data_IF_202017815987
#
_entry.id   IF_202017815987
#
_cell.length_a   1.000
_cell.length_b   1.000
_cell.length_c   1.000
_cell.angle_alpha   90.00
_cell.angle_beta   90.00
_cell.angle_gamma   90.00
#
_symmetry.space_group_name_H-M   'P 1'
#
loop_
_entity.id
_entity.type
_entity.pdbx_description
1 polymer ?
2 polymer ?
3 polymer ?
4 polymer ?
5 polymer ?
#
loop_
_entity_poly.entity_id
_entity_poly.type
_entity_poly.pdbx_seq_one_letter_code
_entity_poly.pdbx_strand_id
2 'polyribonucleotide' 'GACGCAUAAAGAUGAGACGCGUUACAGUUAAGGCUCUGAAAAGAGCCUUAAUUGUAAAACGCCUAUACAGUGAAGGGAUAUACGCUUGGGUUUGUCCAGCCUGAGCCUCUAUGCCAGAAAUGGCGCCUUCAUCGUGGGUUAGGACAUUUAAUUUUUUU' ?
3 'polydeoxyribonucleotide' '(DA)(DG)(DC)(DT)(DG)(DA)(DC)(DG)(DT)(DT)(DT)(DG)(DT)(DA)(DC)(DT)(DC)(DC)(DA)(DG)(DC)(DG)' ?
4 'polydeoxyribonucleotide' '(DA)(DG)(DC)(DA)(DG)(DA)(DA)(DA)(DT)(DC)(DT)(DC)(DT)(DG)(DC)(DT)(DG)(DA)(DC)(DG)(DC)(DA)(DT)(DA)(DA)(DA)(DG)(DA)(DT)(DG)(DA)(DG)(DA)(DC)(DG)(DC)(DT)(DG)(DG)(DA)(DG)(DT)(DA)(DC)(DA)(DA)(DA)(DC)(DG)(DT)(DC)(DA)(DG)(DC)(DT)' ?
5 'polydeoxyribonucleotide' '(DT)(DC)(DT)(DC)(DA)(DT)(DC)(DT)(DT)(DT)(DA)(DT)(DG)(DC)(DG)(DT)(DC)(DA)(DG)(DC)(DA)(DG)(DA)(DG)(DA)(DT)(DT)(DT)(DC)(DT)(DG)(DC)(DT)' ?
#
# COMPACT_ATOMS: atom_id res chain seq x y z
N UNK A 44 0.40 -5.00 -8.99
CA UNK A 44 1.49 -4.87 -8.02
C UNK A 44 1.42 -3.52 -7.32
N UNK A 45 0.42 -2.73 -7.70
CA UNK A 45 0.26 -1.40 -7.13
C UNK A 45 -0.20 -1.45 -5.69
N UNK A 46 -1.11 -2.39 -5.36
CA UNK A 46 -1.62 -2.50 -4.00
C UNK A 46 -0.60 -3.13 -3.06
N UNK A 47 0.15 -4.12 -3.55
CA UNK A 47 1.25 -4.68 -2.77
C UNK A 47 2.33 -3.63 -2.50
N UNK A 48 2.58 -2.75 -3.46
CA UNK A 48 3.52 -1.65 -3.27
C UNK A 48 3.03 -0.70 -2.19
N UNK A 49 1.72 -0.41 -2.17
CA UNK A 49 1.17 0.46 -1.14
C UNK A 49 1.24 -0.17 0.25
N UNK A 50 0.94 -1.46 0.35
CA UNK A 50 1.09 -2.16 1.62
C UNK A 50 2.54 -2.16 2.09
N UNK A 51 3.48 -2.39 1.16
CA UNK A 51 4.90 -2.34 1.47
C UNK A 51 5.33 -0.97 1.95
N UNK A 52 4.81 0.09 1.32
CA UNK A 52 5.13 1.44 1.75
C UNK A 52 4.57 1.77 3.13
N UNK A 53 3.35 1.32 3.41
CA UNK A 53 2.76 1.51 4.74
C UNK A 53 3.60 0.80 5.80
N UNK A 54 3.99 -0.44 5.51
CA UNK A 54 4.85 -1.21 6.41
C UNK A 54 6.18 -0.52 6.67
N UNK A 55 6.85 -0.07 5.61
CA UNK A 55 8.17 0.54 5.78
C UNK A 55 8.08 1.92 6.43
N UNK A 56 7.00 2.66 6.17
CA UNK A 56 6.78 3.94 6.86
C UNK A 56 6.58 3.73 8.36
N UNK A 57 5.82 2.70 8.73
CA UNK A 57 5.62 2.39 10.15
C UNK A 57 6.92 1.93 10.80
N UNK A 58 7.75 1.16 10.07
CA UNK A 58 9.03 0.73 10.60
C UNK A 58 9.98 1.90 10.82
N UNK A 59 10.01 2.85 9.88
CA UNK A 59 10.81 4.05 10.03
C UNK A 59 10.33 4.89 11.21
N UNK A 60 9.01 4.94 11.41
CA UNK A 60 8.47 5.67 12.54
C UNK A 60 8.84 5.02 13.87
N UNK A 61 8.87 3.69 13.93
CA UNK A 61 9.38 3.02 15.11
C UNK A 61 10.86 3.31 15.33
N UNK A 62 11.63 3.42 14.26
CA UNK A 62 13.04 3.78 14.39
C UNK A 62 13.22 5.19 14.95
N UNK A 63 12.41 6.15 14.48
CA UNK A 63 12.54 7.54 14.92
C UNK A 63 12.13 7.71 16.37
N UNK A 64 11.05 7.04 16.80
CA UNK A 64 10.59 7.18 18.17
C UNK A 64 11.57 6.57 19.16
N UNK A 65 12.22 5.47 18.78
CA UNK A 65 13.19 4.82 19.66
C UNK A 65 14.42 5.70 19.89
N UNK A 66 14.93 6.33 18.81
CA UNK A 66 16.10 7.19 18.94
C UNK A 66 15.80 8.44 19.75
N UNK A 67 14.63 9.04 19.52
CA UNK A 67 14.21 10.21 20.30
C UNK A 67 14.04 9.87 21.77
N UNK A 68 13.42 8.72 22.05
CA UNK A 68 13.24 8.27 23.43
C UNK A 68 14.57 8.04 24.12
N UNK A 69 15.51 7.39 23.43
CA UNK A 69 16.83 7.15 23.99
C UNK A 69 17.56 8.46 24.27
N UNK A 70 17.48 9.42 23.35
CA UNK A 70 18.17 10.68 23.55
C UNK A 70 17.56 11.51 24.68
N UNK A 71 16.22 11.57 24.75
CA UNK A 71 15.57 12.33 25.80
C UNK A 71 15.84 11.71 27.17
N UNK A 72 15.85 10.37 27.26
CA UNK A 72 16.22 9.75 28.52
C UNK A 72 17.69 9.93 28.83
N UNK A 73 18.53 10.11 27.80
CA UNK A 73 19.95 10.36 28.03
C UNK A 73 20.19 11.75 28.60
N UNK A 74 19.39 12.75 28.19
CA UNK A 74 19.55 14.09 28.77
C UNK A 74 19.13 14.09 30.24
N UNK A 75 17.95 13.55 30.52
CA UNK A 75 17.38 13.65 31.84
C UNK A 75 15.87 13.78 31.78
N UNK A 76 15.34 13.94 30.57
CA UNK A 76 13.90 13.89 30.33
C UNK A 76 13.45 12.44 30.26
N UNK A 77 13.24 11.86 31.44
CA UNK A 77 12.59 10.57 31.52
C UNK A 77 11.12 10.71 31.14
N UNK A 78 10.45 9.57 30.99
CA UNK A 78 9.12 9.53 30.38
C UNK A 78 8.04 10.19 31.23
N UNK A 79 8.30 10.46 32.50
CA UNK A 79 7.32 11.13 33.35
C UNK A 79 7.32 12.65 33.18
N UNK A 80 8.37 13.21 32.60
CA UNK A 80 8.49 14.65 32.45
C UNK A 80 7.58 15.15 31.32
N UNK A 81 7.16 16.41 31.44
CA UNK A 81 6.27 17.00 30.45
C UNK A 81 6.98 17.23 29.13
N UNK A 82 8.28 17.50 29.16
CA UNK A 82 9.04 17.71 27.94
C UNK A 82 9.11 16.44 27.12
N UNK A 83 9.33 15.29 27.77
CA UNK A 83 9.33 14.02 27.05
C UNK A 83 7.98 13.76 26.42
N UNK A 84 6.89 14.01 27.17
CA UNK A 84 5.55 13.75 26.66
C UNK A 84 5.25 14.61 25.44
N UNK A 85 5.58 15.90 25.52
CA UNK A 85 5.30 16.81 24.41
C UNK A 85 6.14 16.48 23.18
N UNK A 86 7.46 16.32 23.36
CA UNK A 86 8.35 16.08 22.23
C UNK A 86 8.09 14.71 21.61
N UNK A 87 7.76 13.72 22.44
CA UNK A 87 7.47 12.39 21.93
C UNK A 87 6.14 12.35 21.19
N UNK A 88 5.14 13.09 21.68
CA UNK A 88 3.86 13.13 20.98
C UNK A 88 3.96 13.91 19.68
N UNK A 89 4.83 14.91 19.61
CA UNK A 89 5.02 15.66 18.37
C UNK A 89 5.73 14.83 17.31
N UNK A 90 6.50 13.83 17.72
CA UNK A 90 7.21 12.99 16.77
C UNK A 90 6.31 12.01 16.05
N UNK A 91 5.09 11.79 16.55
CA UNK A 91 4.13 10.96 15.84
C UNK A 91 3.49 11.69 14.67
N UNK A 92 3.61 13.01 14.62
CA UNK A 92 3.06 13.82 13.54
C UNK A 92 4.05 14.89 13.12
N UNK A 93 5.27 14.47 12.79
CA UNK A 93 6.39 15.36 12.48
C UNK A 93 6.17 16.23 11.23
N UNK A 94 5.11 16.02 10.47
CA UNK A 94 4.78 16.91 9.37
C UNK A 94 5.55 16.65 8.09
N UNK A 95 5.10 17.28 7.02
CA UNK A 95 5.74 17.19 5.72
C UNK A 95 6.70 18.37 5.53
N UNK A 96 7.64 18.20 4.61
CA UNK A 96 8.51 19.31 4.23
C UNK A 96 8.87 19.31 2.75
N UNK A 97 8.11 18.61 1.90
CA UNK A 97 8.41 18.56 0.47
C UNK A 97 8.22 19.89 -0.22
N UNK A 98 7.40 20.78 0.35
CA UNK A 98 7.14 22.09 -0.21
C UNK A 98 7.51 23.16 0.81
N UNK A 99 8.01 24.29 0.31
CA UNK A 99 8.41 25.38 1.19
C UNK A 99 7.19 26.06 1.79
N UNK A 100 7.36 26.55 3.01
CA UNK A 100 6.41 27.30 3.81
C UNK A 100 6.67 28.79 3.66
N UNK A 101 5.63 29.62 3.47
CA UNK A 101 5.85 31.05 3.27
C UNK A 101 6.38 31.72 4.53
N UNK A 102 6.87 32.95 4.34
CA UNK A 102 7.61 33.66 5.36
C UNK A 102 6.71 34.07 6.53
N UNK A 103 7.35 34.37 7.66
CA UNK A 103 6.66 34.73 8.88
C UNK A 103 6.07 36.14 8.77
N UNK A 134 -2.31 18.02 6.79
CA UNK A 134 -1.35 17.93 7.88
C UNK A 134 -0.56 19.22 8.02
N UNK A 135 0.24 19.30 9.08
CA UNK A 135 1.10 20.44 9.32
C UNK A 135 2.41 20.30 8.56
N UNK A 136 3.03 21.45 8.29
CA UNK A 136 4.38 21.48 7.75
C UNK A 136 5.37 21.23 8.89
N UNK A 137 6.55 20.70 8.55
CA UNK A 137 7.51 20.35 9.58
C UNK A 137 8.05 21.57 10.32
N UNK A 138 7.98 22.76 9.71
CA UNK A 138 8.41 23.96 10.43
C UNK A 138 7.48 24.26 11.61
N UNK A 139 6.18 24.02 11.45
CA UNK A 139 5.25 24.19 12.57
C UNK A 139 5.56 23.21 13.70
N UNK A 140 5.82 21.96 13.34
CA UNK A 140 6.13 20.93 14.33
C UNK A 140 7.45 21.25 15.05
N UNK A 141 8.47 21.67 14.30
CA UNK A 141 9.76 22.01 14.89
C UNK A 141 9.65 23.25 15.76
N UNK A 142 8.78 24.19 15.40
CA UNK A 142 8.52 25.34 16.28
C UNK A 142 7.89 24.89 17.60
N UNK A 143 6.95 23.94 17.54
CA UNK A 143 6.38 23.38 18.76
C UNK A 143 7.44 22.64 19.59
N UNK A 144 8.34 21.91 18.93
CA UNK A 144 9.42 21.20 19.63
C UNK A 144 10.34 22.21 20.31
N UNK A 145 10.67 23.30 19.61
CA UNK A 145 11.50 24.36 20.20
C UNK A 145 10.84 24.95 21.43
N UNK A 146 9.53 25.24 21.36
CA UNK A 146 8.81 25.73 22.54
C UNK A 146 8.86 24.74 23.68
N UNK A 147 8.63 23.46 23.39
CA UNK A 147 8.60 22.43 24.43
C UNK A 147 9.95 22.28 25.12
N UNK A 148 11.03 22.30 24.35
CA UNK A 148 12.36 22.10 24.95
C UNK A 148 12.85 23.37 25.66
N UNK A 149 12.53 24.56 25.15
CA UNK A 149 12.91 25.78 25.83
C UNK A 149 12.17 25.91 27.16
N UNK A 150 10.88 25.61 27.20
CA UNK A 150 10.18 25.59 28.48
C UNK A 150 10.64 24.46 29.39
N UNK A 151 11.24 23.42 28.84
CA UNK A 151 11.87 22.36 29.59
C UNK A 151 13.31 22.64 29.97
N UNK A 152 13.79 23.87 29.75
CA UNK A 152 15.13 24.35 30.12
C UNK A 152 16.24 23.58 29.42
N UNK A 153 16.01 23.18 28.17
CA UNK A 153 17.05 22.53 27.39
C UNK A 153 18.03 23.54 26.80
N UNK A 154 19.24 23.07 26.51
CA UNK A 154 20.25 23.88 25.85
C UNK A 154 20.11 23.76 24.33
N UNK A 155 20.83 24.64 23.62
CA UNK A 155 20.70 24.72 22.17
C UNK A 155 21.24 23.48 21.45
N UNK A 156 22.29 22.86 21.99
CA UNK A 156 22.81 21.64 21.40
C UNK A 156 21.81 20.49 21.51
N UNK A 157 21.10 20.39 22.63
CA UNK A 157 20.11 19.34 22.81
C UNK A 157 18.90 19.55 21.91
N UNK A 158 18.48 20.81 21.74
CA UNK A 158 17.40 21.14 20.81
C UNK A 158 17.81 20.81 19.39
N UNK A 159 19.07 21.13 19.04
CA UNK A 159 19.59 20.81 17.71
C UNK A 159 19.64 19.31 17.46
N UNK A 160 20.00 18.52 18.47
CA UNK A 160 20.04 17.07 18.29
C UNK A 160 18.64 16.47 18.18
N UNK A 161 17.68 16.98 18.96
CA UNK A 161 16.30 16.50 18.84
C UNK A 161 15.74 16.86 17.47
N UNK A 162 15.99 18.08 17.00
CA UNK A 162 15.55 18.49 15.67
C UNK A 162 16.25 17.68 14.57
N UNK A 163 17.49 17.27 14.82
CA UNK A 163 18.18 16.36 13.91
C UNK A 163 17.48 15.01 13.84
N UNK A 164 16.98 14.51 14.97
CA UNK A 164 16.22 13.26 14.96
C UNK A 164 14.89 13.44 14.21
N UNK A 165 14.25 14.60 14.35
CA UNK A 165 12.99 14.86 13.64
C UNK A 165 13.18 14.89 12.12
N UNK A 166 14.31 15.40 11.65
CA UNK A 166 14.57 15.54 10.22
C UNK A 166 15.37 14.37 9.64
N UNK A 167 15.73 13.39 10.46
CA UNK A 167 16.59 12.30 10.01
C UNK A 167 15.89 11.42 8.97
N UNK A 168 16.65 10.98 7.97
CA UNK A 168 16.19 10.02 6.98
C UNK A 168 16.71 8.64 7.35
N UNK A 169 15.80 7.71 7.62
CA UNK A 169 16.19 6.40 8.14
C UNK A 169 16.41 5.36 7.05
N UNK A 170 15.63 5.39 5.97
CA UNK A 170 15.91 4.50 4.87
C UNK A 170 16.52 5.28 3.72
N UNK A 171 17.64 4.83 3.15
CA UNK A 171 18.32 5.61 2.11
C UNK A 171 17.51 5.68 0.82
N UNK A 172 17.29 6.90 0.35
CA UNK A 172 16.52 7.17 -0.85
C UNK A 172 17.47 7.18 -2.03
N UNK A 173 17.43 6.12 -2.83
CA UNK A 173 18.43 5.85 -3.88
C UNK A 173 17.73 5.74 -5.22
N UNK A 174 17.98 6.70 -6.11
CA UNK A 174 17.31 6.72 -7.40
C UNK A 174 18.19 7.16 -8.57
N UNK A 175 19.45 7.49 -8.33
CA UNK A 175 20.30 8.00 -9.41
C UNK A 175 20.77 6.93 -10.36
N UNK A 176 20.92 5.69 -9.89
CA UNK A 176 21.63 4.67 -10.68
C UNK A 176 20.95 3.32 -10.54
N UNK A 177 19.61 3.30 -10.47
CA UNK A 177 18.87 2.08 -10.17
C UNK A 177 18.54 1.25 -11.41
N UNK A 178 17.87 1.85 -12.39
CA UNK A 178 17.37 1.14 -13.55
C UNK A 178 18.32 1.41 -14.72
N UNK A 179 18.88 0.34 -15.26
CA UNK A 179 20.02 0.41 -16.17
C UNK A 179 19.61 -0.08 -17.55
N UNK A 180 20.12 0.58 -18.58
CA UNK A 180 19.86 0.23 -19.97
C UNK A 180 21.16 -0.28 -20.59
N UNK A 181 21.07 -1.39 -21.32
CA UNK A 181 22.22 -2.00 -21.98
C UNK A 181 22.23 -1.64 -23.46
N UNK A 182 23.43 -1.54 -24.01
CA UNK A 182 23.60 -1.13 -25.41
C UNK A 182 23.03 -2.17 -26.35
N UNK A 183 22.36 -1.71 -27.41
CA UNK A 183 21.71 -2.61 -28.35
C UNK A 183 22.69 -3.32 -29.27
N UNK A 184 23.90 -2.79 -29.43
CA UNK A 184 24.91 -3.40 -30.27
C UNK A 184 25.35 -4.71 -29.63
N UNK A 185 25.82 -5.66 -30.45
CA UNK A 185 26.13 -7.03 -30.06
C UNK A 185 27.17 -7.15 -28.96
N UNK A 186 27.89 -6.08 -28.62
CA UNK A 186 28.69 -6.06 -27.41
C UNK A 186 28.31 -4.85 -26.55
N UNK A 190 26.35 -0.85 -19.97
CA UNK A 190 25.51 0.24 -19.45
C UNK A 190 25.56 1.47 -20.34
N UNK A 191 24.40 1.97 -20.67
CA UNK A 191 24.32 3.23 -21.38
C UNK A 191 24.17 4.39 -20.39
N UNK A 192 24.73 5.55 -20.69
CA UNK A 192 24.65 6.67 -19.76
C UNK A 192 23.28 7.34 -19.76
N UNK A 193 23.05 8.16 -18.75
CA UNK A 193 21.91 9.05 -18.75
C UNK A 193 22.07 10.09 -19.86
N UNK A 194 20.93 10.52 -20.41
CA UNK A 194 20.93 11.49 -21.51
C UNK A 194 21.52 12.83 -21.07
N UNK A 195 21.28 13.22 -19.82
CA UNK A 195 21.78 14.49 -19.31
C UNK A 195 23.30 14.52 -19.16
N UNK A 196 23.96 13.37 -19.15
CA UNK A 196 25.41 13.30 -19.01
C UNK A 196 26.14 13.23 -20.34
N UNK A 197 25.42 13.11 -21.46
CA UNK A 197 26.01 13.00 -22.78
C UNK A 197 25.44 14.04 -23.75
N UNK A 198 25.11 15.22 -23.23
CA UNK A 198 24.55 16.28 -24.07
C UNK A 198 25.50 16.68 -25.20
N UNK A 199 26.81 16.55 -24.99
CA UNK A 199 27.76 16.82 -26.06
C UNK A 199 27.60 15.84 -27.21
N UNK A 200 27.44 14.55 -26.90
CA UNK A 200 27.23 13.56 -27.95
C UNK A 200 25.88 13.72 -28.63
N UNK A 201 24.86 14.13 -27.88
CA UNK A 201 23.54 14.31 -28.49
C UNK A 201 23.51 15.55 -29.39
N UNK A 202 24.25 16.59 -29.03
CA UNK A 202 24.41 17.74 -29.94
C UNK A 202 25.24 17.35 -31.16
N UNK A 203 26.30 16.56 -30.96
CA UNK A 203 27.14 16.11 -32.06
C UNK A 203 26.36 15.24 -33.03
N UNK A 204 25.37 14.49 -32.51
CA UNK A 204 24.48 13.71 -33.36
C UNK A 204 23.65 14.59 -34.29
N UNK A 205 23.38 15.83 -33.90
CA UNK A 205 22.59 16.74 -34.72
C UNK A 205 23.48 17.48 -35.72
N UNK A 206 24.54 18.14 -35.23
CA UNK A 206 25.34 19.05 -36.06
C UNK A 206 26.27 18.34 -37.03
N UNK A 207 26.42 17.02 -36.92
CA UNK A 207 27.30 16.29 -37.83
C UNK A 207 26.79 16.32 -39.27
N UNK A 208 25.50 16.57 -39.47
CA UNK A 208 24.91 16.55 -40.80
C UNK A 208 24.70 17.94 -41.38
N UNK A 209 25.16 18.98 -40.70
CA UNK A 209 25.15 20.32 -41.28
C UNK A 209 26.21 20.40 -42.38
N UNK A 210 25.96 21.20 -43.43
CA UNK A 210 26.91 21.23 -44.56
C UNK A 210 28.22 21.96 -44.28
N UNK A 211 28.31 22.74 -43.20
CA UNK A 211 29.51 23.52 -42.93
C UNK A 211 30.65 22.66 -42.38
N UNK A 212 31.86 23.23 -42.32
CA UNK A 212 33.07 22.48 -42.04
C UNK A 212 33.12 21.99 -40.59
N UNK A 213 34.04 21.05 -40.34
CA UNK A 213 34.15 20.40 -39.04
C UNK A 213 34.58 21.36 -37.94
N UNK A 214 35.41 22.36 -38.28
CA UNK A 214 35.80 23.35 -37.28
C UNK A 214 34.60 24.18 -36.83
N UNK A 215 33.72 24.53 -37.76
CA UNK A 215 32.49 25.23 -37.41
C UNK A 215 31.53 24.33 -36.66
N UNK A 216 31.52 23.03 -36.96
CA UNK A 216 30.71 22.08 -36.18
C UNK A 216 31.17 22.03 -34.74
N UNK A 217 32.49 21.96 -34.51
CA UNK A 217 33.02 21.92 -33.15
C UNK A 217 32.79 23.24 -32.42
N UNK A 218 32.92 24.37 -33.14
CA UNK A 218 32.63 25.65 -32.53
C UNK A 218 31.16 25.78 -32.14
N UNK A 219 30.26 25.27 -33.00
CA UNK A 219 28.83 25.28 -32.67
C UNK A 219 28.52 24.37 -31.48
N UNK A 220 29.17 23.20 -31.42
CA UNK A 220 28.96 22.30 -30.29
C UNK A 220 29.45 22.94 -28.98
N UNK A 221 30.58 23.65 -29.03
CA UNK A 221 31.06 24.34 -27.84
C UNK A 221 30.16 25.51 -27.47
N UNK A 222 29.60 26.21 -28.46
CA UNK A 222 28.75 27.36 -28.18
C UNK A 222 27.39 26.95 -27.63
N UNK A 223 26.85 25.81 -28.08
CA UNK A 223 25.56 25.36 -27.59
C UNK A 223 25.64 24.94 -26.13
N UNK A 224 26.71 24.23 -25.76
CA UNK A 224 26.84 23.73 -24.39
C UNK A 224 27.21 24.82 -23.40
N UNK A 225 27.92 25.86 -23.85
CA UNK A 225 28.22 27.00 -22.99
C UNK A 225 27.00 27.90 -22.95
N UNK A 226 26.46 28.12 -21.75
CA UNK A 226 25.22 28.89 -21.60
C UNK A 226 25.42 30.38 -21.82
N UNK A 227 26.65 30.87 -21.88
CA UNK A 227 26.90 32.28 -22.16
C UNK A 227 26.92 32.59 -23.65
N UNK A 228 27.20 31.60 -24.50
CA UNK A 228 27.40 31.80 -25.93
C UNK A 228 26.13 31.51 -26.73
N UNK A 229 24.95 31.76 -26.16
CA UNK A 229 23.71 31.45 -26.86
C UNK A 229 23.47 32.36 -28.05
N UNK A 230 23.92 33.62 -27.99
CA UNK A 230 23.71 34.55 -29.09
C UNK A 230 24.49 34.14 -30.34
N UNK A 231 25.65 33.51 -30.16
CA UNK A 231 26.39 32.97 -31.30
C UNK A 231 25.60 31.86 -31.98
N UNK A 232 24.91 31.03 -31.21
CA UNK A 232 24.10 29.95 -31.77
C UNK A 232 22.92 30.51 -32.56
N UNK A 233 22.26 31.55 -32.02
CA UNK A 233 21.18 32.21 -32.73
C UNK A 233 21.69 32.85 -34.02
N UNK A 234 22.87 33.46 -33.97
CA UNK A 234 23.47 34.03 -35.18
C UNK A 234 23.77 32.96 -36.22
N UNK A 235 24.25 31.80 -35.77
CA UNK A 235 24.55 30.70 -36.70
C UNK A 235 23.27 30.21 -37.37
N UNK A 236 22.20 30.03 -36.58
CA UNK A 236 20.94 29.56 -37.16
C UNK A 236 20.31 30.59 -38.08
N UNK A 237 20.44 31.88 -37.77
CA UNK A 237 19.95 32.91 -38.69
C UNK A 237 20.78 32.97 -39.96
N UNK A 238 22.08 32.67 -39.86
CA UNK A 238 22.93 32.66 -41.06
C UNK A 238 22.61 31.48 -41.96
N UNK A 239 22.51 30.29 -41.40
CA UNK A 239 22.49 29.06 -42.20
C UNK A 239 21.09 28.51 -42.45
N UNK A 240 20.04 29.18 -41.96
CA UNK A 240 18.64 28.88 -42.29
C UNK A 240 18.25 27.44 -41.95
N UNK A 241 18.70 26.97 -40.80
CA UNK A 241 18.35 25.61 -40.36
C UNK A 241 16.87 25.54 -40.01
N UNK A 242 16.33 24.32 -40.04
CA UNK A 242 14.93 24.09 -39.77
C UNK A 242 14.61 24.45 -38.32
N UNK A 243 13.37 24.91 -38.10
CA UNK A 243 12.93 25.29 -36.76
C UNK A 243 12.92 24.09 -35.82
N UNK A 244 12.63 22.90 -36.34
CA UNK A 244 12.63 21.71 -35.49
C UNK A 244 14.04 21.32 -35.07
N UNK A 245 15.04 21.58 -35.92
CA UNK A 245 16.42 21.29 -35.57
C UNK A 245 16.91 22.24 -34.48
N UNK A 246 16.58 23.54 -34.63
CA UNK A 246 16.90 24.52 -33.58
C UNK A 246 16.21 24.16 -32.27
N UNK A 247 14.95 23.76 -32.36
CA UNK A 247 14.19 23.24 -31.23
C UNK A 247 14.92 22.08 -30.56
N UNK A 248 15.34 21.09 -31.36
CA UNK A 248 16.03 19.92 -30.82
C UNK A 248 17.32 20.30 -30.12
N UNK A 249 18.08 21.24 -30.71
CA UNK A 249 19.34 21.69 -30.12
C UNK A 249 19.10 22.34 -28.76
N UNK A 250 18.09 23.20 -28.66
CA UNK A 250 17.85 23.89 -27.40
C UNK A 250 17.29 22.97 -26.32
N UNK A 251 16.42 22.00 -26.67
CA UNK A 251 16.01 21.00 -25.68
C UNK A 251 17.14 20.05 -25.27
N UNK A 252 18.07 19.72 -26.15
CA UNK A 252 19.22 18.94 -25.67
C UNK A 252 20.08 19.77 -24.73
N UNK A 253 20.30 21.05 -25.06
CA UNK A 253 21.19 21.88 -24.26
C UNK A 253 20.58 22.24 -22.91
N UNK A 254 19.28 22.51 -22.86
CA UNK A 254 18.67 23.16 -21.70
C UNK A 254 17.83 22.24 -20.83
N UNK A 255 17.00 21.38 -21.40
CA UNK A 255 16.00 20.68 -20.62
C UNK A 255 16.60 19.61 -19.72
N UNK A 256 15.79 19.18 -18.76
CA UNK A 256 16.11 18.10 -17.82
C UNK A 256 15.87 16.77 -18.55
N UNK A 257 16.94 16.24 -19.14
CA UNK A 257 16.84 15.05 -19.99
C UNK A 257 16.69 13.81 -19.12
N UNK A 258 15.45 13.40 -18.90
CA UNK A 258 15.17 12.18 -18.17
C UNK A 258 15.47 10.94 -19.01
N UNK A 259 16.14 9.98 -18.41
CA UNK A 259 16.32 8.68 -19.02
C UNK A 259 17.74 8.44 -19.51
N UNK A 260 17.91 7.27 -20.13
CA UNK A 260 19.19 6.82 -20.66
C UNK A 260 19.11 6.68 -22.17
N UNK A 261 20.28 6.75 -22.81
CA UNK A 261 20.36 6.60 -24.25
C UNK A 261 20.21 5.13 -24.65
N UNK A 262 19.86 4.91 -25.92
CA UNK A 262 19.76 3.56 -26.45
C UNK A 262 21.14 2.91 -26.55
N UNK A 263 22.15 3.68 -26.92
CA UNK A 263 23.49 3.18 -27.14
C UNK A 263 24.46 3.77 -26.12
N UNK A 264 25.59 3.10 -25.94
CA UNK A 264 26.64 3.59 -25.07
C UNK A 264 27.41 4.73 -25.75
N UNK A 265 28.36 5.31 -25.02
CA UNK A 265 29.12 6.46 -25.53
C UNK A 265 29.90 6.13 -26.79
N UNK A 266 30.33 4.88 -26.94
CA UNK A 266 31.06 4.47 -28.15
C UNK A 266 30.13 4.22 -29.32
N UNK A 267 28.82 4.11 -29.11
CA UNK A 267 27.90 3.71 -30.16
C UNK A 267 26.74 4.68 -30.38
N UNK A 268 26.72 5.83 -29.72
CA UNK A 268 25.68 6.82 -29.99
C UNK A 268 25.80 7.34 -31.42
N UNK A 269 27.01 7.66 -31.84
CA UNK A 269 27.23 8.17 -33.19
C UNK A 269 27.50 7.07 -34.21
N UNK A 270 27.89 5.88 -33.76
CA UNK A 270 28.20 4.79 -34.67
C UNK A 270 27.02 3.84 -34.84
N UNK A 549 -6.34 -16.96 -5.87
CA UNK A 549 -5.56 -15.78 -6.22
C UNK A 549 -5.24 -14.96 -4.96
N UNK A 550 -4.17 -14.17 -5.03
CA UNK A 550 -3.70 -13.43 -3.89
C UNK A 550 -2.77 -14.24 -3.01
N UNK A 551 -2.20 -13.56 -2.00
CA UNK A 551 -1.29 -14.21 -1.07
C UNK A 551 -1.48 -13.69 0.35
N UNK A 552 -2.52 -12.89 0.61
CA UNK A 552 -2.74 -12.30 1.92
C UNK A 552 -3.34 -13.32 2.89
N UNK A 553 -2.69 -13.50 4.02
CA UNK A 553 -3.14 -14.40 5.07
C UNK A 553 -4.41 -13.89 5.75
N UNK A 554 -4.62 -12.59 5.79
CA UNK A 554 -5.78 -12.01 6.45
C UNK A 554 -6.11 -10.66 5.84
N UNK A 555 -7.24 -10.10 6.26
CA UNK A 555 -7.68 -8.79 5.82
C UNK A 555 -6.83 -7.69 6.46
N UNK A 556 -6.92 -6.49 5.88
CA UNK A 556 -6.05 -5.41 6.31
C UNK A 556 -6.60 -4.63 7.50
N UNK A 557 -7.92 -4.47 7.59
CA UNK A 557 -8.51 -3.75 8.72
C UNK A 557 -8.83 -4.74 9.84
N UNK A 558 -8.28 -4.56 11.04
CA UNK A 558 -8.64 -5.44 12.15
C UNK A 558 -10.08 -5.23 12.60
N UNK A 559 -10.69 -6.32 13.03
CA UNK A 559 -12.03 -6.30 13.59
C UNK A 559 -11.98 -6.33 15.10
N UNK A 560 -13.07 -5.91 15.72
CA UNK A 560 -13.23 -6.04 17.16
C UNK A 560 -13.99 -7.31 17.46
N UNK A 561 -13.41 -8.17 18.30
CA UNK A 561 -14.00 -9.47 18.62
C UNK A 561 -14.01 -9.59 20.15
N UNK A 562 -15.13 -9.21 20.75
CA UNK A 562 -15.27 -9.16 22.20
C UNK A 562 -16.57 -9.82 22.61
N UNK A 563 -16.48 -10.77 23.55
CA UNK A 563 -17.61 -11.53 24.08
C UNK A 563 -18.37 -12.25 22.96
N UNK A 564 -17.62 -12.75 21.98
CA UNK A 564 -18.20 -13.52 20.90
C UNK A 564 -18.84 -12.72 19.79
N UNK A 565 -18.78 -11.40 19.84
CA UNK A 565 -19.45 -10.53 18.88
C UNK A 565 -18.38 -9.90 18.00
N UNK A 566 -18.54 -10.04 16.69
CA UNK A 566 -17.65 -9.44 15.72
C UNK A 566 -18.23 -8.11 15.29
N UNK A 567 -17.43 -7.05 15.39
CA UNK A 567 -17.93 -5.71 15.11
C UNK A 567 -16.77 -4.83 14.65
N UNK A 568 -17.12 -3.71 14.03
CA UNK A 568 -16.12 -2.73 13.62
C UNK A 568 -16.80 -1.38 13.50
N UNK A 569 -15.99 -0.32 13.51
CA UNK A 569 -16.47 1.04 13.34
C UNK A 569 -16.42 1.48 11.88
N UNK A 570 -17.50 2.08 11.43
CA UNK A 570 -17.62 2.65 10.09
C UNK A 570 -18.18 4.05 10.20
N UNK A 571 -17.68 4.96 9.37
CA UNK A 571 -18.24 6.30 9.31
C UNK A 571 -19.68 6.27 8.81
N UNK A 572 -20.43 7.31 9.15
CA UNK A 572 -21.85 7.37 8.79
C UNK A 572 -22.03 7.38 7.28
N UNK A 573 -21.10 7.99 6.55
CA UNK A 573 -21.11 8.00 5.10
C UNK A 573 -20.59 6.71 4.48
N UNK A 574 -20.40 5.64 5.26
CA UNK A 574 -19.98 4.35 4.74
C UNK A 574 -20.98 3.23 5.00
N UNK A 575 -22.17 3.54 5.48
CA UNK A 575 -23.16 2.54 5.88
C UNK A 575 -24.27 2.55 4.85
N UNK A 576 -24.32 1.51 4.01
CA UNK A 576 -25.28 1.46 2.91
C UNK A 576 -26.72 1.41 3.41
N UNK A 577 -27.65 1.82 2.54
CA UNK A 577 -29.03 2.04 2.94
C UNK A 577 -29.72 0.76 3.37
N UNK A 578 -29.54 -0.33 2.63
CA UNK A 578 -30.18 -1.58 3.00
C UNK A 578 -29.53 -2.31 4.14
N UNK A 579 -28.39 -1.80 4.63
CA UNK A 579 -27.58 -2.45 5.65
C UNK A 579 -27.51 -1.62 6.92
N UNK A 580 -28.51 -0.77 7.14
CA UNK A 580 -28.56 0.10 8.31
C UNK A 580 -28.75 -0.67 9.61
N UNK A 581 -29.32 -1.88 9.54
CA UNK A 581 -29.63 -2.64 10.74
C UNK A 581 -28.40 -3.20 11.43
N UNK A 582 -27.22 -3.12 10.81
CA UNK A 582 -25.99 -3.55 11.45
C UNK A 582 -25.50 -2.57 12.51
N UNK A 583 -26.03 -1.34 12.53
CA UNK A 583 -25.59 -0.35 13.50
C UNK A 583 -26.03 -0.76 14.89
N UNK A 584 -25.07 -0.86 15.81
CA UNK A 584 -25.34 -1.40 17.13
C UNK A 584 -26.12 -0.41 18.00
N UNK A 585 -25.78 0.87 17.91
CA UNK A 585 -26.45 1.90 18.71
C UNK A 585 -27.89 2.07 18.23
N UNK A 586 -28.85 1.95 19.15
CA UNK A 586 -30.27 2.08 18.82
C UNK A 586 -30.59 3.49 18.32
N UNK A 587 -30.10 4.50 19.05
CA UNK A 587 -30.39 5.89 18.73
C UNK A 587 -29.88 6.26 17.35
N UNK A 588 -28.62 5.92 17.07
CA UNK A 588 -28.04 6.29 15.78
C UNK A 588 -28.53 5.40 14.66
N UNK A 589 -28.96 4.16 14.95
CA UNK A 589 -29.60 3.35 13.92
C UNK A 589 -30.91 3.98 13.47
N UNK A 590 -31.75 4.40 14.41
CA UNK A 590 -33.01 5.04 14.02
C UNK A 590 -32.79 6.41 13.41
N UNK A 591 -31.77 7.14 13.87
CA UNK A 591 -31.44 8.42 13.26
C UNK A 591 -30.97 8.25 11.82
N UNK A 592 -30.17 7.22 11.56
CA UNK A 592 -29.69 6.97 10.20
C UNK A 592 -30.80 6.43 9.32
N UNK A 593 -31.75 5.68 9.88
CA UNK A 593 -32.94 5.28 9.13
C UNK A 593 -33.75 6.49 8.70
N UNK A 594 -33.97 7.44 9.62
CA UNK A 594 -34.69 8.65 9.26
C UNK A 594 -33.90 9.51 8.27
N UNK A 595 -32.57 9.49 8.36
CA UNK A 595 -31.75 10.22 7.39
C UNK A 595 -31.86 9.61 6.00
N UNK A 596 -31.87 8.27 5.90
CA UNK A 596 -32.09 7.64 4.61
C UNK A 596 -33.50 7.92 4.08
N UNK A 597 -34.50 7.94 4.96
CA UNK A 597 -35.86 8.24 4.52
C UNK A 597 -35.99 9.69 4.05
N UNK A 598 -35.23 10.61 4.64
CA UNK A 598 -35.37 12.02 4.30
C UNK A 598 -34.80 12.33 2.91
N UNK A 599 -33.64 11.77 2.56
CA UNK A 599 -32.95 12.11 1.33
C UNK A 599 -33.19 11.08 0.22
N UNK A 600 -34.18 10.20 0.39
CA UNK A 600 -34.68 9.31 -0.66
C UNK A 600 -33.61 8.37 -1.21
N UNK A 601 -32.69 7.91 -0.36
CA UNK A 601 -31.75 6.87 -0.75
C UNK A 601 -32.51 5.56 -0.86
N UNK A 602 -32.64 5.05 -2.08
CA UNK A 602 -33.47 3.87 -2.31
C UNK A 602 -32.80 2.62 -1.74
N UNK A 603 -31.65 2.24 -2.30
CA UNK A 603 -30.88 1.10 -1.85
C UNK A 603 -29.47 1.26 -2.41
N UNK A 604 -28.50 0.69 -1.72
CA UNK A 604 -27.12 0.79 -2.16
C UNK A 604 -26.40 1.90 -1.44
N UNK A 605 -25.74 2.77 -2.20
CA UNK A 605 -24.75 3.70 -1.68
C UNK A 605 -25.35 4.70 -0.69
N UNK A 606 -24.49 5.24 0.17
CA UNK A 606 -24.88 6.01 1.34
C UNK A 606 -25.07 7.49 1.04
N UNK A 607 -25.33 8.23 2.12
CA UNK A 607 -25.35 9.68 2.11
C UNK A 607 -23.95 10.23 1.82
N UNK A 608 -23.93 11.41 1.19
CA UNK A 608 -22.68 12.13 1.00
C UNK A 608 -22.33 12.91 2.27
N UNK A 609 -21.21 13.62 2.23
CA UNK A 609 -20.75 14.40 3.37
C UNK A 609 -21.74 15.50 3.73
N UNK A 610 -22.23 16.23 2.72
CA UNK A 610 -23.18 17.31 2.98
C UNK A 610 -24.51 16.79 3.46
N UNK A 611 -24.98 15.66 2.91
CA UNK A 611 -26.23 15.07 3.37
C UNK A 611 -26.12 14.57 4.80
N UNK A 612 -24.96 13.99 5.16
CA UNK A 612 -24.75 13.52 6.52
C UNK A 612 -24.69 14.67 7.51
N UNK A 613 -24.04 15.78 7.13
CA UNK A 613 -24.00 16.95 8.01
C UNK A 613 -25.37 17.61 8.12
N UNK A 614 -26.14 17.64 7.02
CA UNK A 614 -27.47 18.26 7.05
C UNK A 614 -28.47 17.38 7.79
N UNK A 615 -28.23 16.07 7.85
CA UNK A 615 -29.09 15.16 8.61
C UNK A 615 -28.96 15.32 10.11
N UNK A 616 -27.97 16.09 10.58
CA UNK A 616 -27.83 16.35 12.00
C UNK A 616 -26.87 15.44 12.73
N UNK A 617 -25.97 14.78 12.03
CA UNK A 617 -24.97 13.96 12.68
C UNK A 617 -23.83 14.83 13.23
N UNK A 618 -23.21 14.36 14.30
CA UNK A 618 -22.09 15.06 14.91
C UNK A 618 -20.88 15.05 13.99
N UNK A 619 -20.05 16.09 14.10
CA UNK A 619 -18.88 16.28 13.27
C UNK A 619 -17.65 16.14 14.14
N UNK A 620 -16.69 15.34 13.69
CA UNK A 620 -15.46 15.13 14.42
C UNK A 620 -14.55 16.36 14.31
N UNK A 621 -13.44 16.34 15.06
CA UNK A 621 -12.53 17.48 15.09
C UNK A 621 -11.84 17.69 13.76
N UNK A 622 -11.53 16.62 13.03
CA UNK A 622 -10.95 16.76 11.70
C UNK A 622 -12.00 16.95 10.61
N UNK A 623 -13.21 17.38 10.99
CA UNK A 623 -14.35 17.72 10.15
C UNK A 623 -14.95 16.52 9.41
N UNK A 624 -14.50 15.30 9.71
CA UNK A 624 -15.18 14.13 9.18
C UNK A 624 -16.43 13.84 10.01
N UNK A 625 -17.30 13.01 9.45
CA UNK A 625 -18.51 12.60 10.14
C UNK A 625 -18.15 11.59 11.23
N UNK A 626 -19.01 11.48 12.24
CA UNK A 626 -18.80 10.49 13.29
C UNK A 626 -18.90 9.07 12.72
N UNK A 627 -18.26 8.14 13.41
CA UNK A 627 -18.23 6.75 12.97
C UNK A 627 -18.98 5.87 13.97
N UNK A 628 -19.78 4.97 13.44
CA UNK A 628 -20.68 4.13 14.23
C UNK A 628 -20.15 2.70 14.31
N UNK A 629 -20.34 2.10 15.47
CA UNK A 629 -20.03 0.68 15.66
C UNK A 629 -21.09 -0.17 14.95
N UNK A 630 -20.64 -1.09 14.10
CA UNK A 630 -21.54 -1.90 13.30
C UNK A 630 -21.20 -3.38 13.43
N UNK A 631 -22.23 -4.21 13.35
CA UNK A 631 -22.04 -5.66 13.33
C UNK A 631 -21.51 -6.11 11.97
N UNK A 632 -20.58 -7.06 12.00
CA UNK A 632 -19.92 -7.54 10.79
C UNK A 632 -20.61 -8.82 10.34
N UNK A 633 -21.21 -8.78 9.15
CA UNK A 633 -21.82 -9.95 8.55
C UNK A 633 -20.85 -10.62 7.59
N UNK A 634 -21.18 -11.86 7.20
CA UNK A 634 -20.34 -12.60 6.29
C UNK A 634 -19.08 -13.16 6.90
N UNK A 635 -18.96 -13.17 8.23
CA UNK A 635 -17.82 -13.72 8.94
C UNK A 635 -18.31 -14.70 9.99
N UNK A 636 -17.36 -15.46 10.54
CA UNK A 636 -17.65 -16.38 11.61
C UNK A 636 -16.48 -16.47 12.56
N UNK A 637 -16.70 -17.07 13.72
CA UNK A 637 -15.60 -17.23 14.70
C UNK A 637 -14.48 -18.14 14.23
N UNK A 638 -14.74 -19.05 13.28
CA UNK A 638 -13.70 -19.90 12.76
C UNK A 638 -12.73 -19.21 11.83
N UNK A 639 -13.08 -18.02 11.35
CA UNK A 639 -12.23 -17.21 10.50
C UNK A 639 -11.43 -16.17 11.29
N UNK A 640 -11.52 -16.16 12.61
CA UNK A 640 -10.87 -15.16 13.43
C UNK A 640 -9.49 -15.63 13.87
N UNK A 641 -8.48 -14.80 13.62
CA UNK A 641 -7.12 -14.98 14.09
C UNK A 641 -6.72 -13.76 14.89
N UNK A 642 -5.90 -13.95 15.91
CA UNK A 642 -5.37 -12.84 16.71
C UNK A 642 -3.86 -12.79 16.56
N UNK A 643 -3.36 -11.69 16.03
CA UNK A 643 -1.92 -11.45 15.94
C UNK A 643 -1.64 -10.16 16.71
N UNK A 644 -0.81 -10.26 17.75
CA UNK A 644 -0.58 -9.21 18.75
C UNK A 644 -1.94 -8.84 19.34
N UNK A 645 -2.33 -7.57 19.34
CA UNK A 645 -3.61 -7.13 19.88
C UNK A 645 -4.76 -7.21 18.88
N UNK A 646 -4.49 -7.51 17.63
CA UNK A 646 -5.45 -7.31 16.55
C UNK A 646 -6.11 -8.62 16.17
N UNK A 647 -7.43 -8.59 15.97
CA UNK A 647 -8.19 -9.71 15.47
C UNK A 647 -8.52 -9.46 14.01
N UNK A 648 -8.22 -10.43 13.16
CA UNK A 648 -8.45 -10.33 11.73
C UNK A 648 -9.36 -11.44 11.23
N UNK A 649 -10.06 -11.17 10.14
CA UNK A 649 -10.70 -12.20 9.34
C UNK A 649 -9.69 -12.78 8.35
N UNK A 650 -9.69 -14.10 8.23
CA UNK A 650 -8.89 -14.79 7.24
C UNK A 650 -9.80 -15.58 6.32
N UNK A 651 -9.56 -15.48 5.02
CA UNK A 651 -10.26 -16.27 4.01
C UNK A 651 -9.45 -17.49 3.58
N UNK A 652 -8.27 -17.71 4.17
CA UNK A 652 -7.41 -18.84 3.82
C UNK A 652 -7.26 -19.75 5.04
N UNK A 653 -8.31 -19.82 5.86
CA UNK A 653 -8.22 -20.58 7.10
C UNK A 653 -8.21 -22.09 6.87
N UNK A 654 -8.77 -22.57 5.77
CA UNK A 654 -8.72 -23.98 5.42
C UNK A 654 -7.79 -24.23 4.25
N UNK A 655 -6.95 -25.26 4.37
CA UNK A 655 -6.10 -25.69 3.28
C UNK A 655 -6.52 -27.04 2.70
N UNK A 656 -7.36 -27.80 3.39
CA UNK A 656 -7.80 -29.08 2.86
C UNK A 656 -8.78 -29.73 3.79
N UNK A 657 -9.28 -30.88 3.36
CA UNK A 657 -10.23 -31.69 4.13
C UNK A 657 -9.60 -33.05 4.38
N UNK A 658 -9.57 -33.46 5.63
CA UNK A 658 -9.05 -34.76 6.04
C UNK A 658 -10.21 -35.66 6.45
N UNK A 659 -10.25 -36.87 5.89
CA UNK A 659 -11.29 -37.84 6.21
C UNK A 659 -10.64 -38.93 7.07
N UNK A 660 -11.20 -39.14 8.25
CA UNK A 660 -10.63 -40.02 9.26
C UNK A 660 -11.48 -41.27 9.44
N UNK A 661 -10.81 -42.38 9.70
CA UNK A 661 -11.44 -43.64 10.06
C UNK A 661 -11.17 -43.93 11.53
N UNK A 662 -12.23 -44.11 12.30
CA UNK A 662 -12.10 -44.33 13.74
C UNK A 662 -11.92 -45.82 14.03
N UNK A 663 -11.95 -46.18 15.31
CA UNK A 663 -11.85 -47.59 15.71
C UNK A 663 -13.10 -48.39 15.36
N UNK A 664 -14.21 -47.73 15.07
CA UNK A 664 -15.42 -48.41 14.62
C UNK A 664 -15.49 -48.51 13.10
N UNK A 665 -14.52 -47.95 12.38
CA UNK A 665 -14.53 -48.01 10.93
C UNK A 665 -15.48 -47.05 10.25
N UNK A 666 -15.87 -45.97 10.93
CA UNK A 666 -16.83 -45.01 10.39
C UNK A 666 -16.11 -43.74 9.96
N UNK A 667 -16.42 -43.27 8.75
CA UNK A 667 -15.76 -42.09 8.20
C UNK A 667 -16.22 -40.82 8.91
N UNK A 668 -15.31 -39.86 9.02
CA UNK A 668 -15.63 -38.53 9.51
C UNK A 668 -14.66 -37.53 8.89
N UNK A 669 -15.18 -36.39 8.46
CA UNK A 669 -14.38 -35.37 7.79
C UNK A 669 -14.03 -34.24 8.74
N UNK A 670 -12.77 -33.83 8.70
CA UNK A 670 -12.27 -32.68 9.45
C UNK A 670 -11.51 -31.76 8.50
N UNK A 671 -11.71 -30.45 8.67
CA UNK A 671 -10.98 -29.47 7.88
C UNK A 671 -9.56 -29.34 8.38
N UNK A 672 -8.60 -29.41 7.45
CA UNK A 672 -7.21 -29.10 7.77
C UNK A 672 -7.01 -27.59 7.73
N UNK A 673 -6.54 -27.03 8.84
CA UNK A 673 -6.35 -25.59 8.92
C UNK A 673 -4.97 -25.20 8.41
N UNK A 674 -4.82 -23.91 8.11
CA UNK A 674 -3.60 -23.38 7.52
C UNK A 674 -2.47 -23.48 8.54
N UNK A 675 -1.35 -24.13 8.21
CA UNK A 675 -0.24 -24.22 9.17
C UNK A 675 0.39 -22.88 9.52
N UNK A 676 0.30 -21.89 8.63
CA UNK A 676 0.87 -20.58 8.86
C UNK A 676 0.06 -19.76 9.85
N UNK A 677 -1.16 -20.19 10.17
CA UNK A 677 -2.05 -19.46 11.04
C UNK A 677 -2.54 -20.26 12.23
N UNK A 678 -2.06 -21.50 12.41
CA UNK A 678 -2.64 -22.40 13.40
C UNK A 678 -2.42 -21.91 14.82
N UNK A 679 -1.29 -21.26 15.07
CA UNK A 679 -1.00 -20.72 16.40
C UNK A 679 -1.86 -19.50 16.72
N UNK A 680 -2.47 -18.89 15.70
CA UNK A 680 -3.15 -17.61 15.87
C UNK A 680 -4.67 -17.73 15.86
N UNK A 681 -5.23 -18.89 15.53
CA UNK A 681 -6.68 -19.07 15.62
C UNK A 681 -7.16 -18.92 17.05
N UNK A 682 -8.24 -18.15 17.21
CA UNK A 682 -8.84 -17.95 18.53
C UNK A 682 -9.55 -19.21 18.99
N UNK A 683 -10.29 -19.86 18.10
CA UNK A 683 -11.01 -21.06 18.44
C UNK A 683 -10.07 -22.27 18.47
N UNK A 684 -10.39 -23.28 19.29
CA UNK A 684 -9.51 -24.44 19.38
C UNK A 684 -9.46 -25.20 18.08
N UNK A 685 -8.34 -25.87 17.80
CA UNK A 685 -8.20 -26.62 16.54
C UNK A 685 -9.04 -27.88 16.56
N UNK A 686 -9.26 -28.51 15.39
CA UNK A 686 -9.90 -29.82 15.38
C UNK A 686 -9.07 -30.87 16.11
N UNK A 687 -9.76 -31.81 16.73
CA UNK A 687 -9.15 -32.88 17.51
C UNK A 687 -9.63 -34.22 16.99
N UNK A 688 -9.08 -34.66 15.86
CA UNK A 688 -9.62 -35.86 15.20
C UNK A 688 -9.26 -37.15 15.91
N UNK A 689 -10.24 -38.06 15.95
CA UNK A 689 -9.99 -39.42 16.42
C UNK A 689 -9.59 -40.31 15.25
N UNK A 690 -8.95 -41.43 15.58
CA UNK A 690 -8.60 -42.40 14.55
C UNK A 690 -7.41 -41.95 13.70
N UNK A 691 -7.40 -42.44 12.46
CA UNK A 691 -6.29 -42.24 11.54
C UNK A 691 -6.80 -41.73 10.20
N UNK A 692 -5.95 -40.95 9.52
CA UNK A 692 -6.36 -40.32 8.27
C UNK A 692 -6.44 -41.35 7.15
N UNK A 693 -7.41 -41.18 6.26
CA UNK A 693 -7.58 -42.04 5.10
C UNK A 693 -7.17 -41.35 3.81
N UNK A 694 -7.71 -40.17 3.53
CA UNK A 694 -7.35 -39.41 2.33
C UNK A 694 -7.60 -37.93 2.60
N UNK A 695 -7.01 -37.10 1.74
CA UNK A 695 -7.04 -35.65 1.91
C UNK A 695 -7.51 -35.00 0.62
N UNK A 696 -8.47 -34.09 0.73
CA UNK A 696 -9.05 -33.38 -0.40
C UNK A 696 -8.62 -31.93 -0.38
N UNK A 697 -7.84 -31.53 -1.37
CA UNK A 697 -7.44 -30.15 -1.55
C UNK A 697 -8.47 -29.42 -2.39
N UNK A 698 -8.34 -28.09 -2.45
CA UNK A 698 -9.18 -27.30 -3.32
C UNK A 698 -8.81 -27.55 -4.78
N UNK A 699 -9.82 -27.52 -5.65
CA UNK A 699 -9.73 -27.73 -7.09
C UNK A 699 -9.30 -29.15 -7.48
N UNK A 700 -9.41 -30.11 -6.56
CA UNK A 700 -9.18 -31.50 -6.91
C UNK A 700 -10.42 -32.09 -7.57
N UNK A 701 -10.20 -32.98 -8.54
CA UNK A 701 -11.31 -33.66 -9.20
C UNK A 701 -11.71 -34.88 -8.39
N UNK A 702 -13.01 -35.00 -8.11
CA UNK A 702 -13.55 -36.04 -7.24
C UNK A 702 -14.77 -36.66 -7.90
N UNK A 703 -15.28 -37.73 -7.28
CA UNK A 703 -16.55 -38.32 -7.66
C UNK A 703 -17.34 -38.61 -6.39
N UNK A 704 -18.65 -38.75 -6.55
CA UNK A 704 -19.58 -38.89 -5.44
C UNK A 704 -19.99 -40.36 -5.32
N UNK A 705 -20.11 -40.84 -4.09
CA UNK A 705 -20.58 -42.20 -3.82
C UNK A 705 -21.96 -42.42 -4.43
N UNK A 706 -22.08 -43.48 -5.23
CA UNK A 706 -23.32 -43.80 -5.90
C UNK A 706 -23.54 -43.11 -7.22
N UNK A 707 -22.59 -42.28 -7.66
CA UNK A 707 -22.71 -41.53 -8.90
C UNK A 707 -21.51 -41.83 -9.80
N UNK A 708 -21.71 -41.66 -11.10
CA UNK A 708 -20.67 -41.87 -12.09
C UNK A 708 -20.03 -40.59 -12.61
N UNK A 709 -20.63 -39.43 -12.33
CA UNK A 709 -20.11 -38.17 -12.84
C UNK A 709 -18.85 -37.75 -12.10
N UNK A 710 -18.04 -36.92 -12.77
CA UNK A 710 -16.79 -36.42 -12.24
C UNK A 710 -16.97 -34.96 -11.88
N UNK A 711 -16.69 -34.62 -10.63
CA UNK A 711 -16.89 -33.28 -10.09
C UNK A 711 -15.53 -32.70 -9.72
N UNK A 712 -15.52 -31.42 -9.35
CA UNK A 712 -14.31 -30.80 -8.81
C UNK A 712 -14.69 -29.87 -7.67
N UNK A 713 -13.79 -29.78 -6.69
CA UNK A 713 -14.07 -29.07 -5.44
C UNK A 713 -13.82 -27.58 -5.65
N UNK A 714 -14.87 -26.78 -5.49
CA UNK A 714 -14.75 -25.33 -5.62
C UNK A 714 -14.41 -24.67 -4.28
N UNK A 715 -15.24 -24.90 -3.27
CA UNK A 715 -15.06 -24.41 -1.92
C UNK A 715 -15.16 -25.60 -0.98
N UNK A 716 -14.36 -25.60 0.07
CA UNK A 716 -14.20 -26.83 0.84
C UNK A 716 -14.56 -26.61 2.31
N UNK A 717 -14.66 -27.74 3.01
CA UNK A 717 -15.18 -27.76 4.36
C UNK A 717 -15.47 -29.19 4.75
N UNK A 718 -16.27 -29.35 5.81
CA UNK A 718 -16.72 -30.69 6.17
C UNK A 718 -17.61 -31.28 5.09
N UNK A 719 -18.44 -30.46 4.44
CA UNK A 719 -19.17 -30.82 3.23
C UNK A 719 -18.73 -29.84 2.15
N UNK A 720 -17.71 -30.18 1.37
CA UNK A 720 -17.20 -29.24 0.36
C UNK A 720 -18.18 -29.01 -0.78
N UNK A 721 -18.01 -27.86 -1.42
CA UNK A 721 -18.85 -27.44 -2.53
C UNK A 721 -18.21 -27.90 -3.84
N UNK A 722 -18.95 -28.66 -4.64
CA UNK A 722 -18.43 -29.28 -5.85
C UNK A 722 -19.14 -28.73 -7.08
N UNK A 723 -18.37 -28.46 -8.13
CA UNK A 723 -18.87 -28.16 -9.46
C UNK A 723 -18.83 -29.43 -10.29
N UNK A 724 -19.70 -29.52 -11.32
CA UNK A 724 -19.45 -30.44 -12.47
C UNK A 724 -18.34 -29.92 -13.36
N UNK A 725 -17.44 -30.83 -13.76
CA UNK A 725 -16.37 -30.45 -14.69
C UNK A 725 -16.94 -30.19 -16.07
N UNK A 726 -17.83 -31.07 -16.54
CA UNK A 726 -18.47 -30.95 -17.85
C UNK A 726 -19.97 -30.94 -17.64
N UNK A 727 -20.65 -29.94 -18.20
CA UNK A 727 -22.09 -29.84 -18.11
C UNK A 727 -22.60 -28.99 -16.96
N UNK A 728 -21.73 -28.27 -16.27
CA UNK A 728 -22.17 -27.37 -15.21
C UNK A 728 -22.67 -26.06 -15.81
N UNK A 729 -23.84 -25.61 -15.35
CA UNK A 729 -24.41 -24.35 -15.77
C UNK A 729 -24.00 -23.20 -14.86
N UNK A 730 -22.86 -23.33 -14.18
CA UNK A 730 -22.49 -22.44 -13.10
C UNK A 730 -23.08 -22.82 -11.76
N UNK A 731 -23.92 -23.85 -11.70
CA UNK A 731 -24.50 -24.31 -10.45
C UNK A 731 -23.57 -25.29 -9.75
N UNK A 732 -23.66 -25.29 -8.42
CA UNK A 732 -22.83 -26.17 -7.59
C UNK A 732 -23.72 -26.85 -6.56
N UNK A 733 -23.15 -27.85 -5.88
CA UNK A 733 -23.86 -28.55 -4.82
C UNK A 733 -22.85 -29.04 -3.79
N UNK A 734 -23.33 -29.27 -2.57
CA UNK A 734 -22.47 -29.66 -1.46
C UNK A 734 -22.70 -31.13 -1.13
N UNK A 735 -21.59 -31.88 -1.04
CA UNK A 735 -21.62 -33.29 -0.69
C UNK A 735 -20.65 -33.49 0.45
N UNK A 736 -21.07 -34.28 1.45
CA UNK A 736 -20.19 -34.60 2.57
C UNK A 736 -18.92 -35.27 2.09
N UNK A 737 -17.79 -34.86 2.66
CA UNK A 737 -16.49 -35.34 2.20
C UNK A 737 -16.28 -36.82 2.46
N UNK A 738 -17.06 -37.42 3.38
CA UNK A 738 -17.02 -38.86 3.56
C UNK A 738 -17.57 -39.60 2.35
N UNK A 739 -18.46 -38.97 1.60
CA UNK A 739 -19.02 -39.55 0.39
C UNK A 739 -18.19 -39.27 -0.86
N UNK A 740 -17.15 -38.46 -0.76
CA UNK A 740 -16.31 -38.15 -1.89
C UNK A 740 -15.07 -39.04 -1.91
N UNK A 741 -14.51 -39.21 -3.11
CA UNK A 741 -13.24 -39.89 -3.29
C UNK A 741 -12.55 -39.28 -4.50
N UNK A 742 -11.23 -39.16 -4.42
CA UNK A 742 -10.47 -38.45 -5.44
C UNK A 742 -10.32 -39.29 -6.69
N UNK A 743 -10.47 -38.64 -7.85
CA UNK A 743 -10.33 -39.31 -9.13
C UNK A 743 -8.87 -39.35 -9.54
#
# INVERSE_FOLDING_TARGET
>A
MERELVLGIDYGGKYTGLAVVDRRHNQVLYANRLKMRDDVAGILKDRRKQRGIRRTAQTKKKRLRELKNYLKSIGYNESTATFETVYSLAHKRGYDYADMPEEKTSEEIEAMDVEERKQWEKEKQEWEETKRNSRHRKEVVKDVHKAMIEGRATEEQIKRVERIFNKQYRPKRFNNRILTKCKVEDCGVNTPLRKNVRDLLIENIVRFFPIEQSEKDNLKDAVLDKNRREEVKSFFRKHKTDEHIRKQVYDIADNKLSGRTVFCKEHILEHTEHSKEERKVFRLAPSLKTKIENVLAVIKDEILPKFTVNKVVMESNNFDIAAKTQGKKRLAKEEYGKGPREGKETRKEALLRETDGRCIYCGKSIDISNAHDDHIFPRKAGGLNIFANLVACCAVCNENKKGRTPLESGISPKPEIIAFMKNDLKKKILEDARNINTVDFNKYMSHASIGWRYMRDRLRESAGNKKLPIERQSGIYTAYFRRWWGFKKERGNTLHHALDAVILASRKGYSDDGLVDMTLKPKYNKGGEFDPEKHLPEPIEFKMDKGSRGSALHDRNPLSYKKGIITRRFMVTEIECGKEDDVISETYREKLKEAFKRFDTKKGKCLTDKEAKEAGFCIKKNELVMSLKCSIKGTGPGQMIRINNNVFKTNVHNVGVDVYLDEKGKKKAYERKNPRLSKHFIEPPPQPNGRVSFTLKRRDMVTVEGEDAIYRIKKLGTSPTIEAVVGSDGKTRTVSATKLTKANSAE
#
